data_IF_672928668983
#
_entry.id   IF_672928668983
#
_cell.length_a   1.000
_cell.length_b   1.000
_cell.length_c   1.000
_cell.angle_alpha   90.00
_cell.angle_beta   90.00
_cell.angle_gamma   90.00
#
_symmetry.space_group_name_H-M   'P 1'
#
loop_
_entity.id
_entity.type
_entity.pdbx_description
1 polymer ?
#
# COMPACT_ATOMS: atom_id res chain seq x y z
N UNK A 1 -14.14 30.66 10.00
CA UNK A 1 -14.26 28.82 9.62
C UNK A 1 -14.72 28.26 10.61
N UNK A 2 -16.21 28.09 10.51
CA UNK A 2 -17.26 27.13 11.07
C UNK A 2 -16.40 26.06 11.84
N UNK A 3 -16.65 25.77 12.82
CA UNK A 3 -15.74 23.98 13.38
C UNK A 3 -16.97 22.84 12.60
N UNK A 4 -17.50 23.01 12.15
CA UNK A 4 -18.58 22.09 10.73
C UNK A 4 -18.38 21.56 10.04
N UNK A 5 -17.03 22.27 9.53
CA UNK A 5 -16.62 21.79 7.72
C UNK A 5 -15.54 20.43 8.31
N UNK A 6 -15.37 19.75 9.31
CA UNK A 6 -14.10 19.09 9.27
C UNK A 6 -14.91 17.69 8.99
N UNK A 7 -14.50 16.88 8.26
CA UNK A 7 -14.72 15.38 7.52
C UNK A 7 -14.63 14.59 8.72
N UNK A 8 -15.28 13.44 8.79
CA UNK A 8 -14.13 12.15 9.69
C UNK A 8 -14.68 10.51 8.97
N UNK A 9 -13.73 9.78 8.56
CA UNK A 9 -13.45 8.71 8.45
C UNK A 9 -13.16 7.77 9.51
N UNK A 10 -13.75 7.00 8.48
CA UNK A 10 -13.65 5.76 10.22
C UNK A 10 -12.79 4.75 9.02
N UNK A 11 -11.21 4.30 9.34
CA UNK A 11 -10.53 3.71 8.23
C UNK A 11 -10.40 2.24 9.21
N UNK A 12 -10.98 1.33 8.36
CA UNK A 12 -11.57 0.03 8.68
C UNK A 12 -9.69 -0.75 7.60
N UNK A 13 -9.14 -1.00 8.74
CA UNK A 13 -7.81 -1.93 8.07
C UNK A 13 -7.57 -2.99 8.93
N UNK A 14 -6.65 -3.64 8.10
CA UNK A 14 -6.33 -5.27 8.47
C UNK A 14 -5.62 -5.55 9.88
N UNK A 15 -4.89 -4.34 9.87
CA UNK A 15 -4.05 -4.97 10.99
C UNK A 15 -3.19 -3.48 11.82
N UNK A 16 -2.27 -3.63 13.77
CA UNK A 16 -2.03 -2.65 14.21
C UNK A 16 -1.36 -1.68 13.37
N UNK A 17 -1.59 -0.63 13.55
CA UNK A 17 -0.83 0.33 13.26
C UNK A 17 1.15 0.31 13.41
N UNK A 18 1.54 1.02 12.87
CA UNK A 18 3.02 1.07 12.61
C UNK A 18 3.59 -0.72 12.31
N UNK A 19 2.55 -1.74 12.07
CA UNK A 19 3.20 -2.66 12.33
C UNK A 19 3.36 -3.21 9.75
N UNK A 20 2.97 -2.98 9.36
CA UNK A 20 2.46 -3.44 7.81
C UNK A 20 3.32 -2.49 6.91
N UNK A 21 4.46 -2.73 5.73
CA UNK A 21 4.45 -0.84 5.26
C UNK A 21 3.15 -0.47 4.53
N UNK A 22 2.28 -1.33 3.79
CA UNK A 22 1.23 -1.26 2.89
C UNK A 22 0.17 -0.01 3.53
N UNK A 23 -0.29 -0.40 4.78
CA UNK A 23 -0.84 0.28 5.80
C UNK A 23 -0.21 1.86 6.38
N UNK A 24 0.84 1.74 7.10
CA UNK A 24 1.64 2.94 7.00
C UNK A 24 2.43 3.88 6.09
N UNK A 25 2.50 3.78 4.56
CA UNK A 25 2.42 4.11 3.40
C UNK A 25 1.59 4.37 2.90
N UNK A 26 -0.07 4.11 3.71
CA UNK A 26 -0.98 4.67 2.28
C UNK A 26 -1.99 5.00 3.58
N UNK A 27 -2.33 4.95 4.22
CA UNK A 27 -3.13 5.81 5.32
C UNK A 27 -2.18 6.38 6.72
N UNK A 28 -1.52 5.65 7.30
CA UNK A 28 -0.65 6.45 8.29
C UNK A 28 -0.09 7.43 8.43
N UNK A 29 1.24 7.59 7.40
CA UNK A 29 1.60 8.63 6.86
C UNK A 29 0.78 9.78 6.77
N UNK A 30 -0.54 9.47 5.64
CA UNK A 30 -0.87 10.58 5.40
C UNK A 30 -1.97 11.80 6.41
N UNK A 31 -2.31 10.83 7.87
CA UNK A 31 -3.23 11.22 8.50
C UNK A 31 -2.64 13.01 8.72
N UNK A 32 -1.58 13.13 9.02
CA UNK A 32 -1.51 14.55 9.75
C UNK A 32 -1.50 15.39 8.38
N UNK A 33 -1.07 15.30 7.19
CA UNK A 33 -1.56 16.24 5.85
C UNK A 33 -3.11 16.19 5.90
N UNK A 34 -3.96 14.78 6.18
CA UNK A 34 -5.51 14.69 5.60
C UNK A 34 -6.13 15.22 7.04
N UNK A 35 -5.43 15.45 8.26
CA UNK A 35 -6.01 16.84 9.39
C UNK A 35 -6.04 17.80 8.91
N UNK A 36 -4.32 18.78 8.38
CA UNK A 36 -4.70 19.78 8.21
C UNK A 36 -5.62 20.35 6.88
N UNK A 37 -5.60 18.92 6.04
CA UNK A 37 -7.07 19.33 5.16
C UNK A 37 -8.47 19.61 5.64
N UNK A 38 -8.57 19.37 6.82
CA UNK A 38 -10.24 19.07 7.20
C UNK A 38 -10.59 17.99 7.68
N UNK A 39 -9.67 16.99 7.45
CA UNK A 39 -10.11 15.32 7.50
C UNK A 39 -9.76 14.85 8.44
N UNK A 40 -10.45 14.60 9.19
CA UNK A 40 -9.87 13.48 10.36
C UNK A 40 -10.20 11.94 10.05
N UNK A 41 -9.10 11.21 10.03
CA UNK A 41 -9.35 9.54 10.42
C UNK A 41 -8.41 8.67 11.24
N UNK A 42 -9.93 7.47 12.04
CA UNK A 42 -9.71 7.15 12.93
C UNK A 42 -9.64 5.48 12.45
N UNK A 43 -8.47 5.19 12.95
CA UNK A 43 -7.78 3.71 12.20
C UNK A 43 -8.98 2.97 13.31
N UNK A 44 -9.15 1.69 12.80
CA UNK A 44 -10.07 0.68 13.32
C UNK A 44 -9.43 -1.08 12.89
N UNK A 45 -8.22 -1.37 13.70
CA UNK A 45 -7.82 -2.40 13.14
C UNK A 45 -8.48 -3.65 13.42
N UNK A 46 -8.52 -4.93 12.60
CA UNK A 46 -9.52 -6.06 12.79
C UNK A 46 -8.37 -6.54 13.48
N UNK A 47 -6.88 -6.92 13.32
CA UNK A 47 -6.28 -7.79 14.39
C UNK A 47 -5.39 -6.59 15.26
N UNK A 48 -5.82 -7.33 16.62
CA UNK A 48 -4.93 -6.42 17.43
C UNK A 48 -3.27 -7.46 17.50
N UNK A 49 -2.47 -6.41 18.79
CA UNK A 49 -1.27 -7.79 18.76
C UNK A 49 -0.71 -8.75 19.05
N UNK A 50 -1.89 -9.16 20.04
CA UNK A 50 -2.10 -10.49 20.36
C UNK A 50 -2.66 -11.45 19.54
N UNK A 51 -3.64 -11.04 18.79
CA UNK A 51 -3.53 -11.59 17.63
C UNK A 51 -2.98 -11.96 16.36
N UNK A 52 -2.13 -10.76 16.04
CA UNK A 52 -0.54 -10.78 15.19
C UNK A 52 0.40 -11.83 15.64
N UNK A 53 0.75 -11.66 16.68
CA UNK A 53 2.14 -12.57 17.26
C UNK A 53 1.17 -14.11 17.75
N UNK A 54 0.05 -14.68 17.50
CA UNK A 54 -0.38 -15.68 17.37
C UNK A 54 -0.24 -16.00 15.90
N UNK A 55 -0.66 -15.31 14.77
CA UNK A 55 -0.79 -15.75 13.96
C UNK A 55 0.88 -16.17 13.27
N UNK A 56 1.58 -15.33 14.26
CA UNK A 56 3.15 -15.50 13.22
C UNK A 56 4.20 -16.99 14.31
N UNK A 57 3.37 -17.12 15.27
CA UNK A 57 3.68 -19.05 16.00
C UNK A 57 3.34 -19.87 14.75
N UNK A 58 4.10 -21.09 14.97
CA UNK A 58 3.65 -22.24 14.07
C UNK A 58 2.86 -23.10 14.71
N UNK A 59 1.64 -23.59 14.42
CA UNK A 59 1.12 -24.65 14.83
C UNK A 59 -0.71 -23.74 15.14
N UNK A 60 -0.62 -24.13 16.28
CA UNK A 60 -1.60 -23.64 17.05
C UNK A 60 -2.80 -23.33 16.51
N UNK A 61 -3.66 -23.86 15.43
CA UNK A 61 -4.43 -23.67 14.39
C UNK A 61 -5.45 -23.65 15.27
N UNK A 62 -6.13 -24.60 16.40
CA UNK A 62 -7.62 -23.91 16.93
C UNK A 62 -7.56 -22.86 17.51
N UNK A 63 -6.29 -22.40 18.23
CA UNK A 63 -6.34 -21.11 18.96
C UNK A 63 -6.61 -19.84 17.96
N UNK A 64 -5.70 -20.20 16.52
CA UNK A 64 -5.62 -19.14 15.80
C UNK A 64 -7.46 -19.07 14.85
N UNK A 65 -8.41 -20.27 14.92
CA UNK A 65 -9.35 -20.42 14.10
C UNK A 65 -10.27 -19.55 15.45
N UNK A 66 -9.99 -19.80 16.59
CA UNK A 66 -11.17 -19.27 17.81
C UNK A 66 -10.75 -17.66 17.90
N UNK A 67 -9.73 -17.27 17.54
CA UNK A 67 -9.27 -15.94 17.48
C UNK A 67 -9.51 -15.21 16.56
N UNK A 68 -9.52 -15.65 15.25
CA UNK A 68 -10.07 -14.99 14.50
C UNK A 68 -11.62 -14.98 14.01
N UNK A 69 -12.45 -15.96 14.56
CA UNK A 69 -13.72 -16.15 14.82
C UNK A 69 -14.07 -14.93 15.45
N UNK A 70 -13.84 -14.70 17.04
CA UNK A 70 -13.93 -14.40 18.00
C UNK A 70 -13.70 -12.72 17.07
N UNK A 71 -12.35 -12.13 16.69
CA UNK A 71 -12.20 -10.66 15.56
C UNK A 71 -13.26 -10.69 14.60
N UNK A 72 -13.93 -11.43 13.87
CA UNK A 72 -14.63 -11.62 12.97
C UNK A 72 -16.37 -11.04 13.44
N UNK A 73 -16.34 -11.47 14.79
CA UNK A 73 -17.80 -11.38 15.44
C UNK A 73 -17.50 -9.78 15.96
N UNK A 74 -16.53 -9.66 16.71
CA UNK A 74 -16.30 -8.14 17.21
C UNK A 74 -16.62 -6.92 15.58
N UNK A 75 -15.79 -7.40 14.68
CA UNK A 75 -15.84 -6.50 13.80
C UNK A 75 -17.44 -6.08 13.04
N UNK A 76 -18.41 -6.80 13.64
CA UNK A 76 -19.74 -6.31 13.75
C UNK A 76 -19.79 -5.21 14.48
N UNK A 77 -19.45 -5.11 15.29
CA UNK A 77 -19.65 -4.03 16.11
C UNK A 77 -19.04 -2.56 15.67
N UNK A 78 -17.70 -2.97 15.26
CA UNK A 78 -16.70 -2.11 14.63
C UNK A 78 -17.74 -1.31 12.96
N UNK A 79 -18.14 -2.26 12.54
CA UNK A 79 -18.75 -1.48 11.37
C UNK A 79 -20.36 -1.20 11.50
N UNK A 80 -21.31 -1.14 13.09
CA UNK A 80 -22.43 -0.56 13.22
C UNK A 80 -21.56 0.78 13.65
N UNK A 81 -20.34 0.92 14.16
CA UNK A 81 -19.65 2.08 15.34
C UNK A 81 -19.62 2.79 13.58
N UNK A 82 -19.36 2.57 12.75
CA UNK A 82 -19.32 3.52 11.51
C UNK A 82 -20.06 4.17 11.07
N UNK A 83 -21.09 4.02 11.33
CA UNK A 83 -22.11 4.65 10.89
C UNK A 83 -21.80 6.53 11.48
N UNK A 84 -21.21 6.59 12.37
CA UNK A 84 -21.02 8.13 12.93
C UNK A 84 -20.11 8.83 12.07
N UNK A 85 -19.62 8.19 11.15
CA UNK A 85 -18.66 8.91 10.41
C UNK A 85 -19.65 9.50 8.90
N UNK A 86 -18.88 10.64 8.50
CA UNK A 86 -19.19 11.14 7.22
C UNK A 86 -18.56 9.94 6.24
N UNK A 87 -17.72 8.98 6.09
CA UNK A 87 -17.02 8.24 4.85
C UNK A 87 -16.11 7.57 5.93
N UNK A 88 -16.44 5.38 5.10
CA UNK A 88 -15.49 4.76 5.57
C UNK A 88 -15.00 4.50 4.34
N UNK A 89 -13.16 4.43 4.86
CA UNK A 89 -12.71 3.62 4.34
C UNK A 89 -12.60 2.20 4.61
N UNK A 90 -11.85 1.70 3.28
CA UNK A 90 -11.94 -0.05 3.44
C UNK A 90 -10.17 -0.49 3.32
N UNK A 91 -9.23 -0.44 3.56
CA UNK A 91 -8.13 -0.71 3.46
C UNK A 91 -7.59 -2.46 3.01
N UNK A 92 -7.86 -3.06 1.91
CA UNK A 92 -7.62 -4.46 1.56
C UNK A 92 -8.25 -4.90 1.62
N UNK A 93 -9.31 -5.20 2.92
CA UNK A 93 -10.17 -5.78 3.46
C UNK A 93 -10.48 -5.46 5.16
N UNK A 94 -11.97 -5.28 4.87
CA UNK A 94 -12.64 -5.45 6.56
C UNK A 94 -12.65 -6.48 7.63
N UNK A 95 -12.34 -7.40 6.92
CA UNK A 95 -12.26 -8.68 8.15
C UNK A 95 -10.70 -9.66 7.53
N UNK A 96 -9.33 -9.70 7.64
CA UNK A 96 -8.30 -10.87 7.07
C UNK A 96 -8.88 -11.97 6.34
N UNK A 97 -10.07 -12.85 7.10
CA UNK A 97 -10.53 -14.12 6.23
C UNK A 97 -12.09 -13.89 6.44
N UNK A 98 -12.84 -14.54 5.54
CA UNK A 98 -14.03 -14.97 5.26
C UNK A 98 -14.97 -13.98 4.23
N UNK A 99 -15.76 -14.19 3.70
CA UNK A 99 -16.07 -13.62 2.62
C UNK A 99 -17.10 -11.79 3.03
N UNK A 100 -17.04 -11.36 2.03
CA UNK A 100 -17.60 -9.78 1.95
C UNK A 100 -18.90 -9.40 2.98
N UNK A 101 -19.08 -10.40 4.08
CA UNK A 101 -20.53 -10.07 4.57
C UNK A 101 -20.37 -8.49 5.61
N UNK A 102 -19.24 -8.02 6.02
CA UNK A 102 -19.00 -6.72 6.75
C UNK A 102 -19.06 -5.95 5.74
N UNK A 103 -18.72 -5.94 4.68
CA UNK A 103 -18.79 -4.70 3.61
C UNK A 103 -20.16 -4.59 3.16
N UNK A 104 -20.65 -5.68 2.99
CA UNK A 104 -22.08 -5.54 2.39
C UNK A 104 -23.12 -5.03 3.71
N UNK A 105 -22.75 -5.40 4.76
CA UNK A 105 -23.65 -4.57 6.00
C UNK A 105 -22.98 -3.41 5.80
N UNK A 106 -21.79 -2.75 5.61
CA UNK A 106 -21.69 -1.61 5.86
C UNK A 106 -22.09 -0.77 4.29
N UNK A 107 -22.32 -1.45 2.95
CA UNK A 107 -23.30 -0.75 2.04
C UNK A 107 -24.50 -0.41 2.58
N UNK A 108 -25.22 -1.34 3.44
CA UNK A 108 -26.52 -0.86 3.87
C UNK A 108 -26.58 -0.08 4.64
N UNK A 109 -26.17 1.20 5.18
CA UNK A 109 -25.77 2.02 5.94
C UNK A 109 -25.45 3.45 5.22
N UNK A 110 -25.79 3.46 3.70
CA UNK A 110 -25.61 4.16 3.01
C UNK A 110 -24.79 5.73 3.27
N UNK A 111 -23.86 5.63 3.79
CA UNK A 111 -22.03 6.18 4.14
C UNK A 111 -21.29 6.10 3.09
N UNK A 112 -20.84 7.03 2.05
CA UNK A 112 -19.45 6.47 1.48
C UNK A 112 -18.91 5.72 2.13
N UNK A 113 -18.18 4.36 0.80
CA UNK A 113 -17.36 3.59 1.07
C UNK A 113 -16.04 3.96 -0.23
N UNK A 114 -14.85 4.12 0.35
CA UNK A 114 -13.78 4.48 -0.55
C UNK A 114 -12.83 2.90 0.11
N UNK A 115 -12.70 2.76 -1.01
CA UNK A 115 -12.43 1.16 -1.37
C UNK A 115 -10.55 1.55 -1.67
N UNK A 116 -9.43 0.92 -0.82
CA UNK A 116 -8.42 1.19 -0.77
C UNK A 116 -7.68 -0.43 -1.24
N UNK A 117 -6.47 -0.21 -1.93
CA UNK A 117 -5.71 -1.40 -2.18
C UNK A 117 -4.58 -1.14 -2.81
N UNK A 118 -3.38 -2.15 -2.95
CA UNK A 118 -1.68 -1.75 -3.28
C UNK A 118 -1.04 -2.89 -3.71
N UNK A 119 -2.02 -4.23 -3.19
CA UNK A 119 -1.82 -5.33 -3.92
C UNK A 119 -2.27 -5.93 -4.84
N UNK A 120 -2.05 -7.08 -5.10
CA UNK A 120 -2.61 -8.18 -6.07
C UNK A 120 -3.44 -8.91 -5.41
N UNK A 121 -4.66 -8.64 -3.89
CA UNK A 121 -5.04 -9.36 -3.36
C UNK A 121 -6.01 -9.90 -3.88
N UNK A 122 -6.53 -9.88 -4.78
CA UNK A 122 -7.51 -10.67 -5.84
C UNK A 122 -6.78 -12.14 -6.48
N UNK A 123 -5.59 -11.98 -6.10
CA UNK A 123 -4.98 -13.35 -6.42
C UNK A 123 -4.65 -14.19 -4.97
N UNK A 124 -4.65 -15.74 -5.32
CA UNK A 124 -4.53 -16.23 -4.16
C UNK A 124 -2.84 -16.25 -4.02
N UNK A 125 -2.01 -15.55 -3.10
CA UNK A 125 -1.06 -15.79 -2.85
C UNK A 125 -1.13 -15.66 -1.24
N UNK A 126 -0.49 -16.82 -0.70
CA UNK A 126 0.25 -17.34 0.56
C UNK A 126 1.61 -17.59 0.95
N UNK A 127 2.10 -17.16 2.05
CA UNK A 127 3.45 -17.94 2.37
C UNK A 127 3.10 -19.74 2.86
N UNK A 128 3.85 -20.32 2.26
CA UNK A 128 4.02 -22.03 2.43
C UNK A 128 3.29 -22.57 3.81
N UNK A 129 3.51 -22.06 4.62
CA UNK A 129 3.64 -22.08 5.77
C UNK A 129 1.43 -21.95 6.27
N UNK A 130 1.23 -21.22 4.94
CA UNK A 130 -0.59 -20.20 5.02
C UNK A 130 -0.71 -21.49 3.54
N UNK A 131 -0.36 -22.02 3.15
CA UNK A 131 -0.59 -22.43 1.69
C UNK A 131 -2.19 -23.25 1.81
N UNK A 132 -2.35 -24.16 2.70
CA UNK A 132 -3.62 -24.95 3.01
C UNK A 132 -4.67 -23.97 3.06
N UNK A 133 -4.44 -23.05 3.96
CA UNK A 133 -5.82 -22.14 4.59
C UNK A 133 -5.85 -20.77 3.34
N UNK A 134 -5.05 -20.51 2.43
CA UNK A 134 -5.05 -19.36 1.30
C UNK A 134 -6.80 -19.36 0.97
N UNK A 135 -7.28 -20.09 0.75
CA UNK A 135 -9.01 -20.20 0.37
C UNK A 135 -9.68 -19.19 1.56
N UNK A 136 -9.16 -19.40 2.38
CA UNK A 136 -10.15 -18.57 3.77
C UNK A 136 -9.72 -17.08 3.84
N UNK A 137 -8.68 -16.49 2.64
CA UNK A 137 -8.98 -15.22 2.23
C UNK A 137 -9.70 -14.83 1.26
N UNK A 138 -10.33 -15.76 1.22
CA UNK A 138 -11.61 -15.21 -0.25
C UNK A 138 -11.37 -14.28 -1.25
N UNK A 139 -9.92 -14.48 -1.89
CA UNK A 139 -9.33 -13.27 -2.57
C UNK A 139 -10.75 -12.51 -3.63
N UNK A 140 -11.19 -13.48 -4.12
CA UNK A 140 -12.75 -12.72 -5.01
C UNK A 140 -13.59 -12.01 -4.20
N UNK A 141 -13.45 -11.74 -3.40
CA UNK A 141 -14.54 -10.57 -2.08
C UNK A 141 -13.65 -9.10 -2.76
N UNK A 142 -12.24 -9.24 -3.24
CA UNK A 142 -11.92 -7.74 -3.82
C UNK A 142 -12.86 -7.28 -4.82
N UNK A 143 -13.56 -8.26 -5.72
CA UNK A 143 -13.87 -7.62 -6.71
C UNK A 143 -15.53 -6.91 -6.23
N UNK A 144 -16.18 -7.92 -4.90
CA UNK A 144 -17.53 -7.77 -4.82
C UNK A 144 -16.99 -6.18 -3.69
N UNK A 145 -16.33 -6.08 -3.27
CA UNK A 145 -15.67 -4.85 -2.40
C UNK A 145 -15.69 -3.89 -3.75
N UNK A 146 -14.86 -4.10 -4.70
CA UNK A 146 -14.94 -2.80 -5.85
C UNK A 146 -15.81 -2.62 -5.93
N UNK A 147 -17.03 -3.21 -6.05
CA UNK A 147 -18.12 -3.64 -6.76
C UNK A 147 -19.39 -2.54 -6.03
N UNK A 148 -19.44 -2.49 -4.52
CA UNK A 148 -20.21 -1.83 -3.45
C UNK A 148 -19.74 -0.67 -3.14
N UNK A 149 -17.92 -0.06 -3.26
CA UNK A 149 -17.73 0.92 -3.00
C UNK A 149 -18.14 2.31 -3.85
N UNK A 150 -18.26 3.16 -3.23
CA UNK A 150 -18.61 4.67 -3.79
C UNK A 150 -17.52 4.75 -4.58
N UNK A 151 -16.51 4.51 -4.42
CA UNK A 151 -15.06 4.88 -5.04
C UNK A 151 -13.69 4.02 -4.64
N UNK A 152 -12.70 3.53 -5.66
CA UNK A 152 -12.17 2.79 -5.23
C UNK A 152 -10.88 3.23 -5.54
N UNK A 153 -9.78 3.32 -5.03
CA UNK A 153 -8.55 3.85 -4.22
C UNK A 153 -7.12 2.37 -5.08
N UNK A 154 -6.70 2.67 -6.02
CA UNK A 154 -5.12 1.65 -5.98
C UNK A 154 -3.95 2.30 -6.58
N UNK A 155 -3.12 1.50 -5.96
CA UNK A 155 -1.81 2.15 -5.91
C UNK A 155 -1.05 1.83 -7.41
N UNK A 156 -1.38 1.43 -8.50
CA UNK A 156 -0.92 1.61 -9.69
C UNK A 156 -1.80 1.33 -11.40
N UNK A 157 -1.61 1.53 -11.91
CA UNK A 157 -2.15 0.92 -13.51
C UNK A 157 -2.90 -0.43 -13.52
N UNK A 158 -2.05 -1.04 -12.91
CA UNK A 158 -2.40 -2.75 -13.30
C UNK A 158 -3.56 -3.29 -11.97
N UNK A 159 -3.59 -2.67 -11.20
CA UNK A 159 -4.68 -2.90 -10.20
C UNK A 159 -5.87 -1.93 -10.58
N UNK A 160 -5.41 -0.85 -11.30
CA UNK A 160 -6.63 0.02 -11.59
C UNK A 160 -7.55 -0.44 -12.76
N UNK A 161 -6.97 -1.39 -13.77
CA UNK A 161 -7.49 -2.43 -15.08
C UNK A 161 -8.21 -3.26 -14.23
N UNK A 162 -7.85 -3.84 -12.79
CA UNK A 162 -8.74 -5.17 -12.50
C UNK A 162 -9.58 -4.21 -11.82
N UNK A 163 -9.74 -3.27 -10.89
CA UNK A 163 -11.05 -2.61 -10.36
C UNK A 163 -12.04 -1.95 -11.56
N UNK A 164 -11.79 -1.36 -12.29
CA UNK A 164 -12.42 -0.90 -13.52
C UNK A 164 -13.27 -1.78 -14.30
N UNK A 165 -12.91 -3.15 -14.41
CA UNK A 165 -14.02 -4.51 -14.43
C UNK A 165 -15.50 -4.22 -13.64
N UNK A 166 -15.25 -3.90 -12.25
CA UNK A 166 -16.41 -2.95 -11.45
C UNK A 166 -16.56 -2.16 -10.72
N UNK A 167 -15.74 -1.46 -11.03
CA UNK A 167 -15.87 0.30 -10.76
C UNK A 167 -15.59 1.05 -11.40
N UNK A 168 -16.80 2.26 -12.09
CA UNK A 168 -16.03 2.89 -13.15
C UNK A 168 -15.66 4.31 -12.09
N UNK A 169 -15.43 4.34 -10.82
CA UNK A 169 -14.92 5.69 -9.89
C UNK A 169 -13.27 4.73 -9.21
N UNK A 170 -12.40 4.77 -10.34
CA UNK A 170 -10.97 4.47 -10.21
C UNK A 170 -10.41 5.45 -9.86
N UNK A 171 -9.20 5.92 -9.12
CA UNK A 171 -8.41 6.60 -8.73
C UNK A 171 -7.10 6.25 -8.62
N UNK A 172 -6.11 6.42 -9.24
CA UNK A 172 -4.51 5.96 -8.86
C UNK A 172 -3.95 7.10 -7.98
N UNK A 173 -3.77 6.49 -6.75
CA UNK A 173 -2.68 7.07 -5.88
C UNK A 173 -1.33 6.09 -5.49
N UNK A 174 -0.55 6.28 -5.99
CA UNK A 174 0.38 5.47 -5.93
C UNK A 174 0.98 5.52 -4.18
N UNK A 175 1.71 4.31 -3.64
CA UNK A 175 2.81 4.71 -2.65
C UNK A 175 3.61 6.26 -2.13
N UNK A 176 3.65 6.45 -1.26
CA UNK A 176 4.01 7.83 -1.07
C UNK A 176 5.01 8.07 0.12
N UNK A 177 5.69 8.73 0.34
CA UNK A 177 6.97 8.51 1.04
C UNK A 177 6.98 9.87 1.71
N UNK A 178 7.37 9.79 2.65
CA UNK A 178 7.83 11.01 3.51
C UNK A 178 9.14 11.60 3.36
N UNK A 179 9.06 12.28 2.33
CA UNK A 179 10.16 13.54 1.49
C UNK A 179 10.83 14.01 3.10
N UNK A 180 10.04 14.44 4.06
CA UNK A 180 10.96 14.93 5.33
C UNK A 180 11.74 14.18 5.89
N UNK A 181 11.38 13.09 6.33
CA UNK A 181 11.83 11.62 7.04
C UNK A 181 13.35 11.17 5.60
N UNK A 182 12.96 11.03 4.67
CA UNK A 182 13.90 10.34 3.95
C UNK A 182 14.82 11.74 3.31
N UNK A 183 15.52 11.68 3.61
CA UNK A 183 16.03 12.83 3.42
C UNK A 183 17.69 12.38 2.40
N UNK A 184 18.44 13.44 1.61
CA UNK A 184 19.42 12.49 1.17
C UNK A 184 20.41 13.09 2.17
N UNK A 185 21.35 12.10 2.41
CA UNK A 185 22.29 12.10 3.83
C UNK A 185 23.27 10.94 3.36
N UNK A 186 24.37 11.01 1.84
CA UNK A 186 25.13 10.60 1.96
C UNK A 186 26.30 10.27 2.93
N UNK A 187 26.65 9.08 3.25
CA UNK A 187 28.26 8.82 4.09
C UNK A 187 28.36 7.30 3.06
N UNK A 188 29.47 7.83 2.74
CA UNK A 188 30.15 6.51 2.10
C UNK A 188 30.14 4.88 2.62
N UNK A 189 30.80 4.30 1.89
CA UNK A 189 30.80 3.35 2.83
C UNK A 189 32.13 2.89 3.80
N UNK A 190 31.73 1.92 4.63
CA UNK A 190 33.06 1.87 5.68
C UNK A 190 34.46 2.37 5.23
N UNK A 191 34.92 1.79 4.51
CA UNK A 191 35.85 1.31 3.49
C UNK A 191 36.44 2.18 2.23
N UNK A 192 34.97 3.08 2.34
CA UNK A 192 35.65 3.97 0.89
C UNK A 192 34.79 2.84 -0.83
N UNK A 193 34.68 2.24 -0.35
CA UNK A 193 34.12 1.06 -1.50
C UNK A 193 31.91 1.65 -1.76
N UNK A 194 31.96 1.47 -3.35
CA UNK A 194 30.81 1.98 -3.42
C UNK A 194 29.80 0.72 -2.64
N UNK A 195 28.62 1.31 -2.53
CA UNK A 195 27.77 0.32 -1.71
C UNK A 195 26.61 -0.03 -3.30
N UNK A 196 26.09 -0.96 -3.26
CA UNK A 196 25.48 -1.56 -4.00
C UNK A 196 23.96 -1.94 -3.22
N UNK A 197 23.09 -1.22 -3.03
CA UNK A 197 21.95 -1.82 -1.79
C UNK A 197 21.06 -2.75 -2.04
N UNK A 198 20.12 -3.54 -1.64
CA UNK A 198 18.77 -3.47 -1.40
C UNK A 198 18.26 -3.90 -0.37
N UNK A 199 16.41 -3.41 -0.06
CA UNK A 199 16.12 -3.54 1.29
C UNK A 199 14.83 -4.33 1.00
N UNK A 200 14.05 -5.26 1.25
CA UNK A 200 13.03 -5.40 1.41
C UNK A 200 12.41 -6.25 2.70
N UNK A 201 11.48 -6.93 2.79
CA UNK A 201 11.03 -8.62 3.71
C UNK A 201 11.79 -9.68 3.85
N UNK A 202 11.53 -10.58 4.20
CA UNK A 202 11.35 -11.82 4.12
C UNK A 202 10.89 -12.20 2.87
N UNK A 203 9.19 -11.96 2.53
CA UNK A 203 8.21 -12.12 1.28
C UNK A 203 9.03 -11.78 0.64
N UNK A 204 9.99 -10.30 -0.01
CA UNK A 204 10.58 -10.14 -0.91
C UNK A 204 11.94 -10.57 -1.53
N UNK A 205 12.46 -11.18 -0.62
CA UNK A 205 14.35 -11.82 -0.71
C UNK A 205 14.31 -12.82 -1.85
N UNK A 206 13.18 -13.59 -1.75
CA UNK A 206 13.12 -14.56 -3.27
C UNK A 206 13.64 -13.63 -4.47
N UNK A 207 13.05 -12.63 -4.57
CA UNK A 207 13.35 -11.62 -5.72
C UNK A 207 14.70 -11.41 -6.10
N UNK A 208 15.67 -11.04 -4.70
CA UNK A 208 16.95 -10.78 -4.33
C UNK A 208 17.79 -12.28 -4.78
N UNK A 209 17.34 -13.15 -4.29
CA UNK A 209 18.09 -14.90 -4.21
C UNK A 209 18.08 -15.03 -5.58
N UNK A 210 17.24 -14.76 -6.50
CA UNK A 210 16.81 -15.06 -8.28
C UNK A 210 18.11 -14.34 -8.76
N UNK A 211 18.94 -13.23 -8.14
CA UNK A 211 19.89 -12.74 -8.59
C UNK A 211 20.99 -12.75 -8.39
N UNK A 212 21.55 -13.72 -7.46
CA UNK A 212 22.78 -14.58 -6.45
C UNK A 212 23.70 -14.77 -7.70
N UNK A 213 23.65 -15.70 -9.07
CA UNK A 213 24.24 -15.54 -10.35
C UNK A 213 24.84 -14.05 -10.79
N UNK A 214 23.97 -12.88 -11.35
CA UNK A 214 24.06 -11.68 -11.23
C UNK A 214 25.12 -10.96 -10.78
N UNK A 215 24.82 -11.13 -9.17
CA UNK A 215 25.31 -10.37 -8.29
C UNK A 215 26.94 -10.89 -8.26
N UNK A 216 27.08 -12.57 -7.67
CA UNK A 216 28.10 -13.05 -8.27
C UNK A 216 29.30 -12.37 -8.96
N UNK A 217 28.70 -12.57 -10.58
CA UNK A 217 29.48 -12.00 -11.43
C UNK A 217 30.08 -10.41 -11.63
N UNK A 218 29.03 -9.66 -10.75
CA UNK A 218 28.87 -8.36 -10.49
C UNK A 218 30.38 -8.60 -9.74
N UNK A 219 30.20 -8.73 -8.33
CA UNK A 219 31.52 -8.90 -7.25
C UNK A 219 32.69 -9.75 -8.07
N UNK A 220 32.80 -10.43 -9.04
CA UNK A 220 33.95 -10.83 -9.82
C UNK A 220 34.83 -9.84 -10.51
N UNK A 221 34.12 -8.99 -11.40
CA UNK A 221 34.34 -7.64 -11.77
C UNK A 221 34.53 -6.05 -11.40
N UNK A 222 33.67 -5.60 -10.52
CA UNK A 222 33.59 -4.97 -9.53
C UNK A 222 33.77 -4.70 -7.80
N UNK A 223 35.23 -4.49 -7.52
CA UNK A 223 35.15 -4.25 -6.24
C UNK A 223 34.10 -3.32 -5.16
N UNK A 224 32.79 -3.93 -4.92
CA UNK A 224 32.12 -3.40 -4.19
C UNK A 224 31.30 -3.96 -3.36
N UNK A 225 30.65 -3.23 -2.37
CA UNK A 225 30.02 -3.55 -1.25
C UNK A 225 28.48 -3.77 -1.30
N UNK A 226 28.31 -5.24 -1.64
CA UNK A 226 26.43 -5.74 -1.34
C UNK A 226 26.00 -5.45 -0.29
N UNK A 227 25.20 -4.34 -0.25
CA UNK A 227 24.43 -4.22 1.65
C UNK A 227 23.04 -4.80 1.16
N UNK A 228 22.61 -5.82 2.44
CA UNK A 228 20.93 -6.36 2.30
C UNK A 228 20.70 -6.02 3.62
N UNK A 229 19.18 -5.35 3.43
CA UNK A 229 18.73 -4.56 4.62
C UNK A 229 17.54 -5.22 4.88
N UNK A 230 17.03 -5.97 5.76
CA UNK A 230 16.07 -6.72 5.64
C UNK A 230 15.81 -7.92 6.95
N UNK A 231 14.43 -8.15 7.66
CA UNK A 231 14.25 -8.76 8.80
C UNK A 231 14.60 -10.29 8.59
N UNK A 232 15.40 -10.78 8.26
CA UNK A 232 15.99 -11.88 7.89
C UNK A 232 16.56 -12.24 7.24
N UNK A 233 18.05 -12.62 7.20
CA UNK A 233 19.08 -12.86 6.19
C UNK A 233 18.75 -13.56 5.24
N UNK A 234 19.58 -12.95 4.27
CA UNK A 234 19.06 -13.33 2.78
C UNK A 234 20.27 -14.98 2.79
N UNK A 235 19.54 -15.90 1.94
CA UNK A 235 20.66 -16.76 1.66
C UNK A 235 21.21 -16.68 0.27
N UNK A 236 22.10 -15.94 -0.24
CA UNK A 236 22.70 -15.60 -1.63
C UNK A 236 24.28 -16.50 -1.42
N UNK A 237 24.38 -17.45 -2.18
CA UNK A 237 24.93 -18.56 -2.27
C UNK A 237 26.13 -17.96 -3.24
N UNK A 238 27.29 -18.39 -2.54
CA UNK A 238 28.87 -17.86 -2.91
C UNK A 238 28.59 -16.25 -3.65
N UNK A 239 28.24 -15.59 -2.93
CA UNK A 239 27.78 -14.01 -3.09
C UNK A 239 28.55 -13.16 -1.36
N UNK A 240 29.26 -12.36 -1.68
CA UNK A 240 29.88 -12.15 -0.57
C UNK A 240 28.78 -10.82 -0.48
N UNK A 241 28.07 -10.00 0.95
CA UNK A 241 27.23 -9.49 1.10
C UNK A 241 27.80 -8.93 2.55
N UNK A 242 26.90 -8.07 2.96
CA UNK A 242 26.74 -7.43 4.27
C UNK A 242 25.29 -7.34 5.01
N UNK A 243 25.03 -7.93 5.39
CA UNK A 243 23.53 -7.98 6.05
C UNK A 243 23.23 -6.99 7.00
N UNK A 244 22.61 -6.27 7.32
CA UNK A 244 21.67 -5.38 7.96
C UNK A 244 20.06 -5.36 8.49
N UNK A 245 20.26 -5.90 9.68
CA UNK A 245 18.87 -6.31 10.55
C UNK A 245 17.43 -4.92 10.49
N UNK A 246 16.41 -4.94 9.31
CA UNK A 246 15.85 -3.59 9.14
C UNK A 246 15.01 -3.44 10.86
N UNK A 247 14.97 -2.65 10.50
CA UNK A 247 14.77 -1.81 11.95
C UNK A 247 13.71 -0.52 11.47
N UNK A 248 12.59 0.24 11.96
CA UNK A 248 12.00 1.50 11.68
C UNK A 248 13.15 2.91 11.69
N UNK A 249 13.69 2.48 13.27
CA UNK A 249 14.32 3.32 13.64
C UNK A 249 15.93 3.52 12.58
N UNK A 250 16.71 2.63 11.90
CA UNK A 250 17.79 2.63 11.77
C UNK A 250 16.91 2.49 9.97
N UNK A 251 16.08 2.36 8.89
CA UNK A 251 16.07 2.15 7.69
C UNK A 251 16.46 3.51 7.15
N UNK A 252 16.69 4.69 7.38
CA UNK A 252 16.75 5.86 6.63
C UNK A 252 18.19 6.03 6.87
N UNK A 253 18.89 5.81 8.11
CA UNK A 253 20.50 5.82 8.03
C UNK A 253 20.96 5.11 7.26
N UNK A 254 20.49 3.86 7.41
CA UNK A 254 21.18 2.42 6.25
C UNK A 254 20.89 2.22 5.13
N UNK A 255 20.17 3.09 4.48
CA UNK A 255 19.52 3.25 3.52
C UNK A 255 20.53 4.64 2.72
N UNK A 256 21.03 5.40 3.55
CA UNK A 256 22.20 7.13 3.50
C UNK A 256 23.41 6.02 2.82
N UNK A 257 23.63 4.89 3.53
CA UNK A 257 24.98 4.38 3.04
C UNK A 257 24.65 3.87 1.62
N UNK A 258 23.81 3.44 0.70
CA UNK A 258 23.78 3.04 -0.91
C UNK A 258 24.19 4.13 -1.81
N UNK A 259 25.14 3.89 -2.37
CA UNK A 259 25.63 4.74 -3.72
C UNK A 259 24.61 4.27 -5.01
N UNK A 260 24.35 3.49 -4.86
CA UNK A 260 22.83 2.56 -5.99
C UNK A 260 22.03 1.09 -5.49
N UNK A 261 20.35 1.38 -5.89
CA UNK A 261 19.63 1.34 -5.25
C UNK A 261 19.24 0.24 -6.06
N UNK A 262 19.27 -1.63 -5.45
CA UNK A 262 18.47 -2.27 -6.74
C UNK A 262 16.85 -2.69 -6.16
N UNK A 263 16.32 -2.93 -7.48
CA UNK A 263 14.97 -2.86 -7.25
C UNK A 263 14.87 -4.66 -7.84
N UNK A 264 15.30 -5.72 -7.92
CA UNK A 264 14.99 -6.76 -8.54
C UNK A 264 13.49 -7.49 -8.64
N UNK A 265 12.81 -7.89 -9.63
CA UNK A 265 11.15 -8.30 -9.19
C UNK A 265 11.24 -9.25 -10.92
N UNK A 266 10.38 -10.69 -10.39
CA UNK A 266 9.95 -11.56 -11.67
C UNK A 266 8.85 -10.87 -12.00
N UNK A 267 8.49 -10.73 -13.27
CA UNK A 267 8.07 -10.49 -14.24
C UNK A 267 6.54 -11.69 -14.36
N UNK A 268 5.66 -11.21 -13.34
CA UNK A 268 4.34 -12.25 -12.68
C UNK A 268 3.49 -11.36 -12.52
N UNK A 269 2.55 -11.74 -12.23
CA UNK A 269 0.96 -11.13 -12.17
C UNK A 269 0.77 -10.81 -10.53
N UNK A 270 1.64 -11.05 -9.56
CA UNK A 270 2.17 -10.51 -8.75
C UNK A 270 2.86 -9.67 -8.07
N UNK A 271 4.03 -9.66 -9.08
CA UNK A 271 5.18 -8.57 -9.16
C UNK A 271 4.21 -7.26 -9.84
N UNK A 272 3.27 -7.74 -10.36
CA UNK A 272 2.56 -6.57 -11.36
C UNK A 272 2.10 -5.67 -10.38
N UNK A 273 1.12 -6.37 -9.51
CA UNK A 273 0.63 -5.69 -8.62
C UNK A 273 1.49 -4.84 -7.22
N UNK A 274 2.76 -4.68 -7.50
CA UNK A 274 3.38 -3.95 -6.01
C UNK A 274 3.75 -2.60 -7.03
N UNK A 275 3.28 -1.38 -5.81
CA UNK A 275 3.77 -0.39 -6.02
C UNK A 275 5.42 0.18 -6.16
N UNK A 276 6.35 -0.54 -6.13
CA UNK A 276 7.34 -0.15 -6.25
C UNK A 276 8.11 1.19 -5.49
N UNK A 277 8.01 0.43 -3.63
CA UNK A 277 7.58 1.17 -2.49
C UNK A 277 9.35 1.25 -2.22
N UNK A 278 10.41 0.43 -2.64
CA UNK A 278 11.71 0.15 -2.90
C UNK A 278 12.58 1.49 -3.54
N UNK A 279 11.97 1.44 -4.64
CA UNK A 279 12.48 2.48 -5.81
C UNK A 279 12.24 3.91 -5.01
N UNK A 280 10.87 3.99 -4.70
CA UNK A 280 10.58 5.04 -4.06
C UNK A 280 11.78 5.38 -2.82
N UNK A 281 11.64 4.58 -2.10
CA UNK A 281 12.67 4.97 -0.86
C UNK A 281 13.92 5.56 -1.54
N UNK A 282 14.79 4.92 -2.43
CA UNK A 282 16.02 4.67 -3.06
C UNK A 282 16.02 6.27 -3.63
N UNK A 283 15.03 6.76 -4.87
CA UNK A 283 14.39 8.07 -5.16
C UNK A 283 14.85 9.07 -4.37
N UNK A 284 13.96 8.89 -2.97
CA UNK A 284 14.01 9.99 -2.25
C UNK A 284 14.86 10.24 -1.28
N UNK A 285 15.81 8.87 -1.06
CA UNK A 285 17.32 9.36 -0.85
C UNK A 285 18.24 10.09 -1.68
N UNK A 286 17.62 10.15 -3.01
CA UNK A 286 18.39 10.55 -3.70
C UNK A 286 19.68 9.50 -4.02
N UNK A 287 19.45 8.26 -3.96
CA UNK A 287 20.18 7.31 -4.53
C UNK A 287 19.85 6.74 -5.71
N UNK A 288 20.79 6.76 -6.96
CA UNK A 288 20.03 6.25 -8.28
C UNK A 288 19.76 4.69 -8.21
N UNK A 289 18.52 4.80 -8.67
CA UNK A 289 17.87 3.47 -8.38
C UNK A 289 17.93 2.21 -10.05
N UNK A 290 18.11 1.32 -10.09
CA UNK A 290 17.70 0.37 -10.66
C UNK A 290 16.78 -0.92 -10.91
N UNK A 291 15.87 -0.91 -11.91
CA UNK A 291 14.36 -1.90 -11.34
C UNK A 291 14.27 -3.05 -12.39
N UNK A 292 13.90 -3.81 -12.12
CA UNK A 292 13.12 -4.66 -13.19
C UNK A 292 12.28 -3.38 -13.93
N UNK A 293 11.77 -4.01 -15.00
CA UNK A 293 10.92 -3.29 -15.79
C UNK A 293 9.77 -3.83 -15.83
N UNK A 294 9.21 -4.02 -14.72
CA UNK A 294 7.84 -5.07 -14.19
C UNK A 294 6.70 -3.56 -13.21
N UNK A 295 5.54 -3.84 -14.09
CA UNK A 295 4.63 -2.90 -13.24
C UNK A 295 5.24 -1.26 -12.93
N UNK A 296 4.56 -1.21 -11.53
CA UNK A 296 4.94 0.04 -11.11
C UNK A 296 6.16 0.75 -11.56
N UNK A 297 7.43 -0.33 -11.70
CA UNK A 297 8.77 -0.07 -11.64
C UNK A 297 8.83 0.74 -12.83
N UNK A 298 8.29 0.50 -14.22
CA UNK A 298 8.02 1.18 -15.38
C UNK A 298 6.56 2.56 -15.40
N UNK A 299 6.25 2.70 -14.39
CA UNK A 299 5.38 3.87 -13.83
C UNK A 299 6.23 5.29 -13.21
N UNK A 300 7.09 4.56 -12.56
CA UNK A 300 8.08 5.64 -11.66
C UNK A 300 9.20 5.94 -12.55
N UNK A 301 9.96 4.71 -13.19
CA UNK A 301 11.29 5.10 -13.56
C UNK A 301 11.21 5.39 -14.99
N UNK A 302 11.84 6.65 -15.42
CA UNK A 302 11.83 7.11 -16.99
C UNK A 302 13.27 6.68 -17.12
N UNK A 303 13.33 5.58 -17.80
CA UNK A 303 14.81 4.82 -18.13
C UNK A 303 15.88 5.78 -18.66
N UNK A 304 16.86 6.25 -18.17
CA UNK A 304 18.29 7.10 -18.64
C UNK A 304 17.76 8.35 -17.79
N UNK A 305 16.61 8.98 -17.48
CA UNK A 305 16.33 10.28 -16.89
C UNK A 305 16.32 10.08 -15.06
N UNK A 306 15.84 9.69 -14.83
CA UNK A 306 15.64 9.34 -13.42
C UNK A 306 15.89 8.36 -12.59
N UNK A 307 15.92 7.03 -13.42
CA UNK A 307 16.50 5.27 -12.89
C UNK A 307 16.70 4.92 -14.45
N UNK A 308 17.17 3.95 -13.59
CA UNK A 308 17.18 2.62 -15.34
C UNK A 308 16.21 1.70 -14.98
N UNK A 309 15.98 0.94 -15.64
CA UNK A 309 15.28 -0.10 -15.91
C UNK A 309 15.71 -1.17 -16.50
N UNK A 310 15.69 -2.43 -16.16
CA UNK A 310 16.36 -3.99 -17.28
C UNK A 310 15.66 -4.81 -17.04
N UNK A 311 15.43 -5.78 -18.22
CA UNK A 311 14.42 -6.17 -18.41
C UNK A 311 15.24 -8.19 -19.03
N UNK A 312 16.99 -7.71 -18.97
CA UNK A 312 17.56 -8.66 -19.16
C UNK A 312 18.53 -8.89 -18.28
N UNK A 313 19.51 -9.90 -18.05
CA UNK A 313 20.71 -9.86 -17.64
C UNK A 313 21.64 -9.42 -17.78
N UNK A 314 21.85 -9.12 -18.96
CA UNK A 314 22.74 -8.55 -19.82
C UNK A 314 22.53 -7.00 -19.76
N UNK A 315 21.31 -6.05 -19.68
CA UNK A 315 20.84 -4.85 -18.88
C UNK A 315 21.36 -4.45 -17.87
N UNK A 316 20.65 -5.44 -17.03
CA UNK A 316 21.43 -5.54 -15.46
C UNK A 316 22.48 -5.18 -14.86
N UNK A 317 23.15 -5.61 -15.64
CA UNK A 317 25.12 -6.05 -15.93
C UNK A 317 25.34 -4.93 -16.42
N UNK A 318 24.81 -3.87 -17.45
CA UNK A 318 25.78 -3.18 -18.42
C UNK A 318 25.05 -1.44 -17.16
N UNK A 319 23.77 -1.62 -16.69
CA UNK A 319 23.50 -0.53 -16.00
C UNK A 319 24.22 -0.74 -14.71
N UNK A 320 24.29 -1.58 -13.86
CA UNK A 320 25.26 -1.68 -12.86
C UNK A 320 26.42 -1.54 -13.13
N UNK A 321 27.25 -1.47 -13.86
CA UNK A 321 28.63 -1.41 -14.38
C UNK A 321 28.40 0.25 -14.47
N UNK A 322 27.85 0.48 -15.45
CA UNK A 322 27.37 2.52 -15.69
C UNK A 322 27.43 3.21 -14.93
N UNK A 323 26.24 2.44 -13.34
CA UNK A 323 26.42 3.14 -12.16
C UNK A 323 27.26 3.48 -11.27
N UNK A 324 28.28 2.35 -11.40
CA UNK A 324 29.60 1.76 -10.68
C UNK A 324 31.22 3.13 -11.70
N UNK A 325 30.83 3.15 -12.78
CA UNK A 325 32.08 3.29 -13.19
C UNK A 325 31.52 4.78 -13.57
N UNK A 326 30.16 5.86 -13.81
CA UNK A 326 30.04 7.08 -13.79
C UNK A 326 29.72 7.71 -12.33
N UNK A 327 30.28 8.19 -11.97
CA UNK A 327 29.63 9.20 -10.87
C UNK A 327 28.77 10.13 -11.61
N UNK A 328 29.38 10.98 -12.47
CA UNK A 328 28.23 11.68 -12.97
C UNK A 328 26.77 11.48 -13.08
N UNK A 329 26.65 10.57 -13.61
CA UNK A 329 25.46 9.38 -13.75
C UNK A 329 24.70 9.39 -12.84
N UNK A 330 25.33 8.89 -11.28
CA UNK A 330 24.76 8.65 -10.65
C UNK A 330 24.34 9.83 -9.61
N UNK A 331 25.00 10.84 -9.77
CA UNK A 331 24.40 12.10 -9.23
C UNK A 331 23.65 12.65 -9.84
N UNK A 332 23.18 12.39 -11.33
CA UNK A 332 21.84 12.76 -12.11
C UNK A 332 21.01 12.31 -11.96
N UNK A 333 20.81 10.94 -12.22
CA UNK A 333 20.05 10.07 -11.46
C UNK A 333 19.32 10.47 -10.11
N UNK A 334 20.13 10.33 -9.52
CA UNK A 334 19.53 10.58 -7.93
C UNK A 334 18.78 11.81 -7.69
N UNK A 335 19.57 13.00 -8.54
CA UNK A 335 19.06 14.48 -7.92
C UNK A 335 17.61 14.41 -8.91
N UNK A 336 17.49 13.48 -10.01
CA UNK A 336 15.99 13.32 -10.68
C UNK A 336 15.04 12.47 -10.29
N UNK A 337 15.41 11.16 -10.03
CA UNK A 337 14.59 10.81 -8.99
C UNK A 337 14.24 10.99 -7.71
N UNK A 338 14.92 11.67 -7.12
CA UNK A 338 14.33 12.62 -5.66
C UNK A 338 13.09 13.55 -6.07
N UNK A 339 13.86 14.56 -7.60
CA UNK A 339 12.73 15.37 -7.74
C UNK A 339 11.38 14.74 -7.99
N UNK A 340 11.28 13.73 -8.71
CA UNK A 340 10.30 12.77 -9.04
C UNK A 340 9.41 12.02 -8.31
N UNK A 341 10.24 12.20 -7.04
CA UNK A 341 9.34 11.65 -5.56
C UNK A 341 8.65 12.80 -4.69
N UNK A 342 9.44 14.21 -4.80
CA UNK A 342 9.05 15.03 -4.32
C UNK A 342 7.53 15.96 -5.11
N UNK A 343 7.50 15.85 -6.47
CA UNK A 343 6.74 16.45 -7.29
C UNK A 343 5.00 15.22 -7.06
N UNK A 344 5.42 13.73 -7.41
CA UNK A 344 4.60 12.81 -7.67
C UNK A 344 3.88 12.09 -6.48
N UNK A 345 5.07 11.52 -5.43
CA UNK A 345 4.85 10.71 -4.73
C UNK A 345 4.98 10.71 -3.30
N UNK A 346 4.91 11.91 -2.59
CA UNK A 346 5.32 12.75 -2.20
C UNK A 346 4.04 12.64 -1.34
N UNK A 347 3.89 12.18 0.76
CA UNK A 347 2.97 11.87 1.13
C UNK A 347 1.66 13.50 1.17
N UNK A 348 2.68 14.60 0.78
CA UNK A 348 1.64 15.90 1.02
C UNK A 348 0.72 15.16 -0.67
N UNK A 349 1.29 15.15 -1.88
CA UNK A 349 0.64 15.31 -2.89
C UNK A 349 -0.16 13.86 -3.19
N UNK A 350 0.28 12.85 -2.25
CA UNK A 350 -1.03 11.59 -2.15
C UNK A 350 -2.19 11.82 -1.07
N UNK A 351 -1.96 12.86 -0.31
CA UNK A 351 -3.02 13.09 0.80
C UNK A 351 -3.86 14.03 -0.08
N UNK A 352 -3.36 14.87 -0.64
CA UNK A 352 -3.85 16.18 -1.44
C UNK A 352 -5.04 15.38 -2.24
N UNK A 353 -4.54 14.42 -3.24
CA UNK A 353 -5.24 13.24 -3.84
C UNK A 353 -6.27 13.05 -3.24
N UNK A 354 -6.22 12.07 -1.99
CA UNK A 354 -7.39 11.35 -1.62
C UNK A 354 -7.96 12.40 -0.50
N UNK A 355 -7.52 13.60 -0.29
CA UNK A 355 -8.56 14.26 0.07
C UNK A 355 -9.25 14.68 -1.02
N UNK A 356 -9.50 14.45 -2.25
CA UNK A 356 -10.36 14.92 -3.08
C UNK A 356 -11.41 14.07 -3.54
N UNK A 357 -10.55 12.55 -3.03
CA UNK A 357 -11.19 11.46 -3.44
C UNK A 357 -12.63 11.68 -2.23
N UNK A 358 -12.24 11.45 -1.06
CA UNK A 358 -13.21 11.81 0.31
C UNK A 358 -14.14 12.72 -0.18
N UNK A 359 -13.84 14.44 -0.16
CA UNK A 359 -14.71 15.20 -0.40
C UNK A 359 -15.72 14.59 -1.85
N UNK A 360 -15.66 14.36 -3.05
CA UNK A 360 -16.26 13.96 -3.78
C UNK A 360 -16.92 12.87 -3.10
N UNK A 361 -16.69 12.00 -2.84
CA UNK A 361 -17.55 10.66 -2.05
C UNK A 361 -18.45 10.92 -1.23
N UNK A 362 -18.26 12.33 -0.50
CA UNK A 362 -18.99 12.64 0.54
C UNK A 362 -20.43 14.03 0.19
N UNK A 363 -20.07 14.35 -0.90
CA UNK A 363 -20.71 15.16 -1.79
C UNK A 363 -21.14 14.52 -2.83
N UNK A 364 -21.55 13.56 -3.52
CA UNK A 364 -22.05 12.93 -4.27
C UNK A 364 -23.78 12.01 -3.37
N UNK A 365 -23.08 11.84 -1.76
CA UNK A 365 -24.02 11.63 -1.38
C UNK A 365 -25.60 12.21 -1.33
N UNK A 366 -27.32 12.06 -1.69
CA UNK A 366 -28.21 12.32 -2.14
C UNK A 366 -28.44 12.87 -0.47
N UNK A 367 -28.67 14.13 -0.45
CA UNK A 367 -29.31 14.63 0.91
C UNK A 367 -29.96 13.87 1.95
N UNK A 368 -29.85 13.79 3.02
CA UNK A 368 -30.74 13.12 3.26
C UNK A 368 -31.85 13.73 3.58
N UNK A 369 -33.24 13.11 2.97
CA UNK A 369 -34.60 14.35 2.78
C UNK A 369 -35.01 14.60 4.44
N UNK A 370 -34.69 15.87 4.05
CA UNK A 370 -35.21 17.14 5.49
C UNK A 370 -36.23 16.69 6.01
N UNK A 371 -36.11 16.50 7.66
CA UNK A 371 -37.62 16.23 8.23
C UNK A 371 -38.63 16.63 8.11
N UNK A 372 -38.95 18.14 7.06
CA UNK A 372 -39.55 18.42 6.94
C UNK A 372 -40.52 17.78 5.67
N UNK A 373 -40.16 16.82 4.52
CA UNK A 373 -40.75 16.12 3.70
C UNK A 373 -41.44 14.48 4.72
N UNK A 374 -41.09 14.36 5.33
CA UNK A 374 -41.65 13.16 6.03
C UNK A 374 -43.02 13.61 6.59
N UNK A 375 -43.46 14.60 7.27
CA UNK A 375 -44.58 15.63 7.69
C UNK A 375 -45.52 15.70 6.31
N UNK A 376 -44.98 15.86 5.04
CA UNK A 376 -45.97 16.12 4.30
C UNK A 376 -46.77 14.65 3.59
N UNK A 377 -46.05 13.89 3.46
CA UNK A 377 -46.44 12.46 3.34
C UNK A 377 -47.21 11.70 4.08
N UNK A 378 -47.54 12.32 5.54
CA UNK A 378 -48.55 11.48 6.56
C UNK A 378 -49.27 12.16 6.18
N UNK A 379 -49.92 13.41 5.89
CA UNK A 379 -51.46 14.00 5.98
C UNK A 379 -51.87 13.82 4.81
N UNK A 380 -51.73 13.15 3.82
CA UNK A 380 -52.84 13.03 2.47
C UNK A 380 -53.51 11.23 2.62
N UNK A 381 -53.46 10.98 3.43
CA UNK A 381 -54.10 9.35 3.52
C UNK A 381 -55.76 10.01 4.83
N UNK A 382 -56.79 10.31 4.36
CA UNK A 382 -57.51 10.83 5.04
C UNK A 382 -58.83 9.58 3.87
N UNK A 383 -58.97 8.86 4.43
CA UNK A 383 -60.32 7.69 3.39
C UNK A 383 -61.61 8.35 3.17
N UNK A 384 -61.78 8.45 1.85
CA UNK A 384 -63.17 9.65 1.62
C UNK A 384 -64.16 8.38 2.05
N UNK A 385 -65.17 8.82 2.81
CA UNK A 385 -66.09 8.40 3.26
C UNK A 385 -67.42 8.27 2.19
N UNK A 386 -67.82 7.54 0.76
CA UNK A 386 -68.65 7.55 0.32
C UNK A 386 -69.91 7.03 0.90
N UNK A 387 -70.71 7.83 1.17
CA UNK A 387 -72.64 7.52 1.66
C UNK A 387 -72.86 7.28 0.10
N UNK A 388 -73.21 5.72 0.28
CA UNK A 388 -74.47 5.57 -0.30
C UNK A 388 -75.96 5.88 0.07
N UNK A 389 -76.90 7.09 -1.02
CA UNK A 389 -78.09 6.80 -0.75
C UNK A 389 -78.81 6.61 -1.95
N UNK A 390 -79.65 5.11 -1.63
CA UNK A 390 -80.53 4.46 -2.42
C UNK A 390 -80.12 4.41 -4.44
#
# INVERSE_FOLDING_TARGET
MRSDDRISVCALVPYPPDTTPSQRFRIEQWMPHLASLGISVDLVPFADEPLMELLHQPGRRAAKAIANLNRYVRRCVDVIGARRYDAVMIHRAVAIVGPALHERLLAAFAKPIIYDFDDAIFKLHTTEANRQFGWLKFPGKTGTICRIADHVVVGNEWLAQYARRFNSRVTIIPTSIDTDQYRPAHTNGADGRLVVGWTGSSTSQTHLEMFAPLLRRLKSRRDVELRVISNREPVLPDVEYVWRPWSADSEVEELSHFDVGMMPMPDDEWAKGKCALKALQYMAMGVPTICSAVGANCEVIRHGENGLLATSEQEWMANLESLIDDAALRRRLGREGRRTVEERYSMKSCAELFAKVVRAAVSDQPSAPSALSRQRSAVSTQPSTVSRQR
#
